data_IF_293335335431
#
_entry.id   IF_293335335431
#
_cell.length_a   1.000
_cell.length_b   1.000
_cell.length_c   1.000
_cell.angle_alpha   90.00
_cell.angle_beta   90.00
_cell.angle_gamma   90.00
#
_symmetry.space_group_name_H-M   'P 1'
#
loop_
_entity.id
_entity.type
_entity.pdbx_description
1 polymer ?
#
# COMPACT_ATOMS: atom_id res chain seq x y z
N UNK A 1 -11.81 1.66 5.52
CA UNK A 1 -11.18 3.05 4.96
C UNK A 1 -10.84 4.38 5.79
N UNK A 2 -10.38 3.42 7.44
CA UNK A 2 -10.36 4.63 8.18
C UNK A 2 -9.51 5.61 7.75
N UNK A 3 -8.22 5.47 7.54
CA UNK A 3 -7.36 6.42 7.22
C UNK A 3 -7.35 7.52 6.31
N UNK A 4 -8.16 6.73 5.09
CA UNK A 4 -8.81 7.34 3.83
C UNK A 4 -10.12 8.55 4.45
N UNK A 5 -10.73 8.14 5.72
CA UNK A 5 -11.61 9.04 6.44
C UNK A 5 -11.12 9.99 6.97
N UNK A 6 -10.15 9.98 7.93
CA UNK A 6 -9.40 10.58 9.09
C UNK A 6 -8.79 11.70 7.73
N UNK A 7 -7.91 11.71 6.41
CA UNK A 7 -7.31 12.28 5.56
C UNK A 7 -7.88 12.63 4.50
N UNK A 8 -9.15 12.34 4.49
CA UNK A 8 -9.61 12.98 3.22
C UNK A 8 -9.63 14.43 2.35
N UNK A 9 -9.34 15.19 3.40
CA UNK A 9 -8.81 17.04 2.97
C UNK A 9 -7.94 17.22 2.61
N UNK A 10 -6.76 16.24 3.24
CA UNK A 10 -5.42 16.20 2.56
C UNK A 10 -5.05 15.37 1.24
N UNK A 11 -5.84 14.13 1.16
CA UNK A 11 -5.92 13.35 -0.13
C UNK A 11 -6.96 14.15 -1.70
N UNK A 12 -7.68 14.60 -1.02
CA UNK A 12 -8.46 15.72 -1.92
C UNK A 12 -7.54 16.82 -2.36
N UNK A 13 -6.65 17.37 -1.58
CA UNK A 13 -6.14 18.21 -1.91
C UNK A 13 -4.30 18.06 -2.41
N UNK A 14 -4.08 17.23 -2.70
CA UNK A 14 -2.92 16.59 -3.50
C UNK A 14 -2.86 17.21 -5.20
N UNK A 15 -2.00 17.22 -5.81
CA UNK A 15 -2.10 17.86 -7.46
C UNK A 15 -2.04 16.78 -8.37
N UNK A 16 -1.64 16.00 -7.63
CA UNK A 16 -0.96 14.02 -8.67
C UNK A 16 -2.11 13.18 -8.40
N UNK A 17 -1.75 12.31 -9.45
CA UNK A 17 -2.81 10.90 -9.52
C UNK A 17 -2.73 10.21 -8.25
N UNK A 18 -4.23 9.61 -7.95
CA UNK A 18 -4.25 8.81 -6.79
C UNK A 18 -5.28 7.91 -7.23
N UNK A 19 -4.93 6.77 -6.89
CA UNK A 19 -5.50 5.35 -6.94
C UNK A 19 -5.93 5.19 -5.51
N UNK A 20 -7.70 5.22 -5.13
CA UNK A 20 -7.95 5.22 -4.29
C UNK A 20 -9.16 3.64 -4.02
N UNK A 21 -9.15 2.98 -3.12
CA UNK A 21 -10.21 2.16 -2.95
C UNK A 21 -11.78 3.05 -3.34
N UNK A 22 -12.49 2.33 -3.94
CA UNK A 22 -13.93 2.58 -4.39
C UNK A 22 -14.81 2.97 -3.47
N UNK A 23 -14.55 1.52 -2.28
CA UNK A 23 -15.42 2.08 -1.08
C UNK A 23 -14.99 3.17 -0.37
N UNK A 24 -14.04 4.51 -0.95
CA UNK A 24 -13.76 5.29 -0.34
C UNK A 24 -13.95 6.68 -0.75
N UNK A 25 -15.21 6.19 -1.97
CA UNK A 25 -15.86 7.22 -3.19
C UNK A 25 -16.33 8.27 -2.34
N UNK A 26 -17.56 7.90 -1.55
CA UNK A 26 -18.32 8.21 -0.66
C UNK A 26 -17.54 9.20 0.33
N UNK A 27 -16.41 9.05 0.23
CA UNK A 27 -15.83 10.62 1.28
C UNK A 27 -15.47 12.13 0.73
N UNK A 28 -15.16 11.70 -1.04
CA UNK A 28 -14.91 12.99 -2.14
C UNK A 28 -16.29 13.02 -2.70
N UNK A 29 -17.02 14.34 -2.24
CA UNK A 29 -18.42 14.87 -2.62
C UNK A 29 -17.84 15.82 -3.10
N UNK A 30 -18.24 16.35 -4.37
CA UNK A 30 -18.52 18.03 -4.75
C UNK A 30 -19.07 19.14 -3.92
N UNK A 31 -19.88 18.42 -2.77
CA UNK A 31 -20.35 19.24 -1.32
C UNK A 31 -19.44 19.94 -0.58
N UNK A 32 -18.88 18.80 -0.32
CA UNK A 32 -17.33 18.54 0.78
C UNK A 32 -15.78 19.49 -0.18
N UNK A 33 -15.33 19.00 -1.11
CA UNK A 33 -14.46 19.23 -2.18
C UNK A 33 -14.66 20.12 -3.09
N UNK A 34 -13.46 20.74 -3.11
CA UNK A 34 -13.08 20.98 -4.81
C UNK A 34 -12.31 19.66 -5.57
N UNK A 35 -13.21 18.67 -5.74
CA UNK A 35 -12.69 17.68 -6.30
C UNK A 35 -11.55 17.90 -7.86
N UNK A 36 -11.04 17.39 -7.91
CA UNK A 36 -9.65 17.23 -8.96
C UNK A 36 -10.32 16.11 -9.82
N UNK A 37 -11.11 15.67 -10.41
CA UNK A 37 -11.56 13.83 -10.37
C UNK A 37 -10.77 13.44 -11.84
N UNK A 38 -10.11 14.15 -12.56
CA UNK A 38 -8.84 13.63 -13.49
C UNK A 38 -7.64 13.28 -12.65
N UNK A 39 -7.31 13.64 -11.63
CA UNK A 39 -6.64 13.08 -10.48
C UNK A 39 -7.10 11.86 -9.35
N UNK A 40 -8.15 11.94 -9.64
CA UNK A 40 -8.68 10.37 -8.59
C UNK A 40 -9.40 9.56 -9.87
N UNK A 41 -8.29 8.26 -8.80
CA UNK A 41 -8.40 6.90 -9.83
C UNK A 41 -9.12 6.33 -8.79
N UNK A 42 -10.60 5.75 -8.94
CA UNK A 42 -11.08 4.65 -8.02
C UNK A 42 -10.73 3.15 -8.32
N UNK A 43 -10.53 2.39 -7.38
CA UNK A 43 -9.66 0.91 -7.47
C UNK A 43 -11.25 -0.06 -7.39
N UNK A 44 -11.39 -1.04 -7.74
CA UNK A 44 -12.33 -1.95 -7.44
C UNK A 44 -11.52 -2.68 -6.21
N UNK A 45 -11.12 -2.34 -5.25
CA UNK A 45 -10.49 -3.37 -4.19
C UNK A 45 -11.10 -4.73 -3.46
N UNK A 46 -10.24 -5.42 -3.28
CA UNK A 46 -11.15 -6.78 -2.45
C UNK A 46 -10.07 -7.53 -1.44
N UNK A 47 -10.62 -7.83 -0.02
CA UNK A 47 -10.08 -8.49 0.93
C UNK A 47 -9.63 -9.82 0.98
N UNK A 48 -10.92 -10.55 -0.23
CA UNK A 48 -11.27 -11.83 -0.12
C UNK A 48 -10.67 -12.62 -1.22
N UNK A 49 -10.68 -13.52 -1.48
CA UNK A 49 -9.77 -14.34 -2.56
C UNK A 49 -8.76 -13.79 -3.55
N UNK A 50 -7.87 -14.91 -2.64
CA UNK A 50 -6.06 -14.24 -3.48
C UNK A 50 -6.03 -14.45 -4.94
N UNK A 51 -6.13 -13.31 -5.46
CA UNK A 51 -5.38 -12.88 -6.99
C UNK A 51 -4.67 -12.21 -7.24
N UNK A 52 -3.64 -12.05 -8.04
CA UNK A 52 -2.87 -10.85 -8.70
C UNK A 52 -3.63 -10.32 -10.00
N UNK A 53 -3.88 -9.35 -9.98
CA UNK A 53 -4.45 -9.07 -11.26
C UNK A 53 -3.29 -8.31 -12.22
N UNK A 54 -3.45 -8.65 -13.49
CA UNK A 54 -3.06 -8.36 -14.43
C UNK A 54 -3.53 -6.92 -15.03
N UNK A 55 -4.20 -6.45 -14.82
CA UNK A 55 -5.96 -5.72 -15.60
C UNK A 55 -6.71 -5.11 -13.93
N UNK A 56 -5.76 -3.57 -13.38
CA UNK A 56 -6.44 -3.12 -12.30
C UNK A 56 -7.93 -2.46 -12.67
N UNK A 57 -8.28 -2.49 -14.10
CA UNK A 57 -9.73 -2.23 -14.33
C UNK A 57 -10.87 -3.09 -13.80
N UNK A 58 -10.58 -4.11 -13.59
CA UNK A 58 -11.19 -5.00 -13.19
C UNK A 58 -11.35 -5.04 -11.19
N UNK A 59 -11.22 -6.52 -10.59
CA UNK A 59 -11.18 -6.32 -9.14
C UNK A 59 -9.61 -6.48 -9.25
N UNK A 60 -8.94 -5.70 -8.09
CA UNK A 60 -7.81 -6.11 -7.45
C UNK A 60 -7.77 -6.65 -5.80
N UNK A 61 -7.22 -7.44 -5.45
CA UNK A 61 -6.89 -7.99 -4.18
C UNK A 61 -5.57 -7.59 -3.51
N UNK A 62 -6.61 -6.79 -2.07
CA UNK A 62 -5.16 -6.18 -1.62
C UNK A 62 -4.31 -6.61 -0.87
N UNK A 63 -4.43 -7.84 -0.35
CA UNK A 63 -3.12 -8.37 -0.04
C UNK A 63 -2.89 -8.20 1.77
N UNK A 64 -3.40 -7.15 1.91
CA UNK A 64 -3.23 -6.59 3.52
C UNK A 64 -2.36 -5.22 3.55
N UNK A 65 -1.72 -5.34 2.40
CA UNK A 65 -0.91 -3.91 2.63
C UNK A 65 -0.95 -3.57 1.15
N UNK A 66 -1.03 -2.20 0.84
CA UNK A 66 -0.62 -0.84 0.03
C UNK A 66 -0.10 -1.21 -1.05
N UNK A 67 1.34 -2.12 -0.60
CA UNK A 67 2.64 -2.24 -1.28
C UNK A 67 1.83 -3.43 -2.95
N UNK A 68 0.97 -4.75 -2.23
CA UNK A 68 0.71 -5.56 -2.89
C UNK A 68 -0.37 -4.70 -4.31
N UNK A 69 -1.54 -3.90 -3.71
CA UNK A 69 -1.80 -2.97 -4.77
C UNK A 69 -0.95 -2.32 -5.87
N UNK A 70 0.08 -1.51 -5.14
CA UNK A 70 0.79 -0.94 -5.96
C UNK A 70 2.18 -1.28 -6.81
N UNK A 71 1.84 -2.73 -6.44
CA UNK A 71 2.63 -3.63 -7.45
C UNK A 71 1.52 -3.91 -8.51
N UNK A 72 0.63 -4.57 -8.26
CA UNK A 72 -0.55 -4.44 -9.59
C UNK A 72 -0.76 -3.57 -10.57
N UNK A 73 -0.67 -2.51 -9.95
CA UNK A 73 -1.03 -1.32 -10.54
C UNK A 73 0.30 -0.81 -11.67
N UNK A 74 1.50 -1.17 -11.14
CA UNK A 74 2.81 -1.38 -11.67
C UNK A 74 2.87 -2.61 -13.23
N UNK A 75 2.17 -3.34 -12.63
CA UNK A 75 2.29 -4.56 -13.54
C UNK A 75 1.40 -4.21 -14.66
N UNK A 76 0.34 -3.98 -14.37
CA UNK A 76 -0.57 -2.88 -15.50
C UNK A 76 -0.35 -2.08 -16.24
N UNK A 77 0.67 -0.87 -15.88
CA UNK A 77 0.48 -0.15 -16.47
C UNK A 77 2.35 -0.23 -17.52
N UNK A 78 2.88 -1.48 -17.40
CA UNK A 78 3.91 -2.47 -18.64
C UNK A 78 5.36 -2.25 -17.62
N UNK A 79 4.99 -1.96 -16.45
CA UNK A 79 6.52 -2.26 -15.89
C UNK A 79 6.71 -4.05 -15.77
N UNK A 80 8.32 -3.84 -16.10
CA UNK A 80 9.32 -5.37 -16.21
C UNK A 80 10.12 -5.16 -14.99
N UNK A 81 10.47 -4.66 -14.64
CA UNK A 81 11.44 -4.45 -12.96
C UNK A 81 10.78 -3.00 -12.14
N UNK A 82 10.53 -3.44 -11.09
CA UNK A 82 10.13 -2.63 -9.95
C UNK A 82 10.86 -2.56 -8.73
N UNK A 83 11.62 -1.62 -8.58
CA UNK A 83 12.56 -1.47 -7.28
C UNK A 83 11.58 -1.31 -5.86
N UNK A 84 11.45 -1.60 -4.79
CA UNK A 84 11.12 -1.55 -3.47
C UNK A 84 11.80 -0.67 -2.48
N UNK A 85 11.41 0.41 -2.57
CA UNK A 85 12.45 0.96 -1.10
C UNK A 85 11.43 1.35 0.18
N UNK A 86 11.72 1.48 1.41
CA UNK A 86 11.17 1.62 3.04
C UNK A 86 10.36 0.75 2.66
N UNK A 87 10.45 -0.89 2.63
CA UNK A 87 9.30 -1.42 3.14
C UNK A 87 9.97 -2.40 4.30
N UNK A 88 10.18 -1.82 5.14
CA UNK A 88 10.87 -2.24 6.36
C UNK A 88 10.85 -3.68 7.06
N UNK A 89 9.10 -3.70 6.87
CA UNK A 89 8.69 -5.29 7.32
C UNK A 89 8.86 -5.95 8.92
N UNK A 90 8.80 -4.57 9.97
CA UNK A 90 9.71 -4.65 10.91
C UNK A 90 8.67 -3.81 11.78
N UNK A 91 7.53 -4.32 12.88
CA UNK A 91 6.95 -3.86 13.73
C UNK A 91 6.94 -4.80 15.56
N UNK A 92 7.21 -3.66 15.94
CA UNK A 92 6.92 -3.45 17.42
C UNK A 92 5.69 -3.88 17.88
N UNK A 93 4.74 -3.35 17.20
CA UNK A 93 3.60 -3.39 17.89
C UNK A 93 2.78 -4.59 18.04
N UNK A 94 2.55 -5.56 18.94
CA UNK A 94 1.47 -6.88 18.84
C UNK A 94 0.10 -6.85 19.05
N UNK A 95 -0.97 -7.04 18.13
CA UNK A 95 -1.88 -7.48 18.24
C UNK A 95 -2.72 -8.36 17.32
N UNK A 96 -3.83 -8.57 17.54
CA UNK A 96 -4.48 -8.92 16.24
C UNK A 96 -4.67 -8.48 14.98
N UNK A 97 -4.59 -9.12 14.02
CA UNK A 97 -4.04 -8.49 12.63
C UNK A 97 -5.77 -7.60 12.21
N UNK A 98 -5.14 -6.63 11.68
CA UNK A 98 -6.34 -6.11 11.46
C UNK A 98 -7.31 -4.95 12.20
N UNK A 99 -6.52 -5.17 13.54
CA UNK A 99 -7.29 -5.01 14.75
C UNK A 99 -7.17 -3.32 14.86
N UNK A 100 -8.67 -2.67 15.04
CA UNK A 100 -8.26 -1.18 14.87
C UNK A 100 -7.71 -0.36 16.36
N UNK A 101 -6.91 0.08 16.36
CA UNK A 101 -6.24 1.21 17.38
C UNK A 101 -6.13 2.51 17.29
N UNK A 102 -6.06 3.05 18.09
CA UNK A 102 -6.12 4.67 18.17
C UNK A 102 -4.22 5.00 18.53
N UNK A 103 -4.07 5.61 17.70
CA UNK A 103 -2.34 6.32 17.71
C UNK A 103 -1.95 6.88 19.31
N UNK A 104 -0.95 6.44 20.17
CA UNK A 104 -1.10 7.69 21.52
C UNK A 104 -0.04 8.76 21.53
N UNK A 105 0.69 8.74 20.03
CA UNK A 105 2.02 9.60 20.11
C UNK A 105 2.95 9.45 19.60
N UNK A 106 3.28 8.35 20.94
CA UNK A 106 4.75 7.91 19.97
C UNK A 106 4.37 6.66 19.33
N UNK A 107 4.94 6.65 18.40
CA UNK A 107 5.18 5.45 17.02
C UNK A 107 6.62 4.82 16.78
N UNK A 108 7.05 4.28 17.54
CA UNK A 108 8.22 3.22 17.69
C UNK A 108 8.65 2.61 16.07
N UNK A 109 7.50 1.94 15.04
CA UNK A 109 7.35 1.63 13.78
C UNK A 109 7.18 2.51 13.02
N UNK A 110 7.59 3.83 12.91
CA UNK A 110 7.92 4.39 11.29
C UNK A 110 9.41 5.63 11.98
N UNK A 111 9.80 6.16 10.87
CA UNK A 111 11.05 7.36 10.93
C UNK A 111 10.69 7.99 11.69
N UNK A 112 9.57 8.52 11.67
CA UNK A 112 9.28 9.89 12.71
C UNK A 112 8.23 9.64 13.37
N UNK A 113 8.28 9.61 14.76
CA UNK A 113 8.02 9.33 16.38
C UNK A 113 6.21 10.02 16.09
N UNK A 114 6.27 10.84 14.98
CA UNK A 114 4.53 10.96 15.67
C UNK A 114 3.81 11.07 14.20
N UNK A 115 4.05 9.95 13.44
CA UNK A 115 3.80 9.76 12.00
C UNK A 115 2.45 9.77 11.87
N UNK A 116 1.34 8.85 12.55
CA UNK A 116 -0.15 9.32 12.89
C UNK A 116 -0.99 9.87 13.73
N UNK A 117 0.22 11.19 14.53
CA UNK A 117 -0.23 12.08 15.36
C UNK A 117 -1.30 11.47 16.46
N UNK A 118 -1.21 12.28 17.56
CA UNK A 118 -2.05 11.45 18.43
C UNK A 118 -3.40 11.86 18.15
N UNK A 119 -4.38 10.07 18.69
CA UNK A 119 -6.14 10.04 18.31
C UNK A 119 -6.44 9.32 17.09
N UNK A 120 -5.38 9.58 16.47
CA UNK A 120 -5.47 8.55 14.94
C UNK A 120 -5.73 7.29 15.07
N UNK A 121 -7.35 7.52 13.93
CA UNK A 121 -7.22 5.62 14.40
C UNK A 121 -6.81 4.79 13.36
N UNK A 122 -6.08 3.86 13.50
CA UNK A 122 -5.29 2.61 12.80
C UNK A 122 -5.66 1.24 12.47
N UNK A 123 -5.24 0.50 11.90
CA UNK A 123 -5.24 -1.00 11.92
C UNK A 123 -4.06 -1.40 11.80
N UNK A 124 -4.08 -2.79 13.25
CA UNK A 124 -2.55 -3.28 13.16
C UNK A 124 -2.34 -4.11 12.10
N UNK A 125 -0.95 -4.58 11.19
CA UNK A 125 -0.37 -4.71 10.29
C UNK A 125 -0.87 -6.40 10.20
N UNK A 126 -1.59 -7.60 9.19
CA UNK A 126 -1.74 -8.15 8.89
C UNK A 126 -0.45 -8.80 8.09
N UNK A 127 0.76 -9.05 8.48
CA UNK A 127 2.11 -9.52 8.02
C UNK A 127 2.14 -11.01 7.09
N UNK A 128 0.96 -12.36 8.02
CA UNK A 128 1.26 -13.20 7.00
C UNK A 128 0.26 -13.20 6.24
N UNK A 129 -0.71 -12.31 6.03
CA UNK A 129 -1.38 -12.05 4.90
C UNK A 129 -0.57 -11.41 3.62
N UNK A 130 0.11 -10.16 4.50
CA UNK A 130 1.25 -9.26 3.89
C UNK A 130 2.20 -10.33 2.62
N UNK A 131 2.73 -11.27 3.87
CA UNK A 131 3.73 -12.19 3.02
C UNK A 131 2.76 -12.72 2.00
N UNK A 132 1.99 -13.63 1.58
CA UNK A 132 1.16 -14.32 0.48
C UNK A 132 1.18 -13.48 -0.15
N UNK A 133 0.81 -11.87 -0.21
CA UNK A 133 0.33 -10.88 -0.91
C UNK A 133 2.17 -10.47 -1.83
N UNK A 134 2.54 -10.92 -1.34
CA UNK A 134 4.37 -10.21 -1.50
C UNK A 134 4.87 -11.70 -2.30
N UNK A 135 4.71 -12.66 -2.31
CA UNK A 135 4.68 -13.86 -2.95
C UNK A 135 4.33 -14.14 -3.89
N UNK A 136 2.65 -14.20 -4.02
CA UNK A 136 2.21 -14.12 -4.82
C UNK A 136 2.27 -13.17 -6.05
N UNK A 137 2.84 -11.61 -5.96
CA UNK A 137 3.34 -10.84 -6.67
C UNK A 137 4.48 -11.04 -7.39
N UNK A 138 5.70 -11.46 -6.83
CA UNK A 138 6.92 -12.24 -7.02
C UNK A 138 6.58 -13.11 -7.90
N UNK A 139 5.72 -14.47 -7.62
CA UNK A 139 5.91 -15.36 -8.57
C UNK A 139 4.89 -15.26 -9.88
N UNK A 140 3.88 -13.85 -9.94
CA UNK A 140 3.45 -13.50 -11.11
C UNK A 140 4.23 -12.86 -11.80
N UNK A 141 4.95 -11.64 -11.61
CA UNK A 141 6.27 -10.99 -12.18
C UNK A 141 7.44 -11.78 -12.55
N UNK A 142 7.96 -12.86 -12.03
CA UNK A 142 8.44 -13.81 -12.86
C UNK A 142 7.86 -14.72 -13.76
N UNK A 143 6.90 -15.41 -13.76
CA UNK A 143 6.47 -16.14 -14.53
C UNK A 143 5.96 -15.27 -16.35
N UNK A 144 6.01 -13.87 -15.86
CA UNK A 144 5.91 -12.84 -17.35
C UNK A 144 7.19 -12.36 -17.36
N UNK A 145 8.20 -12.73 -17.54
CA UNK A 145 9.67 -12.36 -17.34
C UNK A 145 9.64 -10.86 -16.62
N UNK A 146 9.40 -10.82 -15.35
CA UNK A 146 9.24 -9.49 -15.12
C UNK A 146 9.94 -9.70 -13.53
N UNK A 147 10.06 -8.68 -13.26
CA UNK A 147 10.99 -8.72 -11.63
C UNK A 147 10.88 -7.50 -10.29
N UNK A 148 10.58 -8.15 -9.60
CA UNK A 148 10.62 -7.39 -8.32
C UNK A 148 11.95 -7.53 -7.56
N UNK A 149 12.34 -6.58 -7.39
CA UNK A 149 13.94 -6.09 -6.18
C UNK A 149 13.22 -5.35 -4.94
N UNK A 150 14.12 -5.66 -3.83
CA UNK A 150 14.31 -5.11 -2.72
C UNK A 150 15.06 -4.31 -2.45
N UNK A 151 15.11 -2.39 -2.75
CA UNK A 151 16.48 -1.89 -2.37
C UNK A 151 16.52 -1.46 -0.96
N UNK A 152 15.54 -1.64 0.22
CA UNK A 152 15.21 -1.25 1.06
C UNK A 152 16.53 -1.41 2.18
N UNK A 153 17.33 -0.41 2.56
CA UNK A 153 18.31 -0.36 3.06
C UNK A 153 17.80 -0.68 5.06
N UNK A 154 18.29 -1.95 5.07
CA UNK A 154 17.88 -2.46 6.59
C UNK A 154 16.86 -3.11 6.94
N UNK A 155 15.77 -3.53 6.20
CA UNK A 155 14.62 -3.93 5.70
C UNK A 155 14.71 -5.47 5.97
N UNK A 156 13.26 -6.07 6.80
CA UNK A 156 13.35 -7.27 7.14
C UNK A 156 12.37 -8.15 6.58
N UNK A 157 11.92 -7.89 5.21
CA UNK A 157 11.15 -8.21 4.21
C UNK A 157 11.98 -9.11 3.55
N UNK A 158 12.16 -10.46 3.07
CA UNK A 158 12.65 -11.90 2.42
C UNK A 158 11.81 -12.55 1.34
N UNK A 159 10.99 -11.75 0.93
CA UNK A 159 9.83 -12.13 0.09
C UNK A 159 10.94 -12.08 -1.61
N UNK A 160 11.31 -11.00 -1.33
CA UNK A 160 12.07 -10.15 -2.69
C UNK A 160 13.77 -10.59 -2.58
N UNK A 161 14.15 -10.97 -3.63
CA UNK A 161 15.50 -10.52 -4.18
C UNK A 161 16.06 -9.23 -3.53
N UNK A 162 16.90 -9.36 -3.22
CA UNK A 162 18.24 -7.84 -2.16
C UNK A 162 18.84 -7.30 -3.32
N UNK A 163 18.69 -6.01 -3.62
CA UNK A 163 19.76 -5.44 -4.16
C UNK A 163 20.64 -4.05 -3.49
N UNK A 164 21.63 -3.68 -3.32
CA UNK A 164 22.31 -2.69 -2.50
C UNK A 164 21.58 -1.26 -3.26
N UNK A 165 20.88 -0.19 -2.56
CA UNK A 165 20.75 0.47 -2.90
C UNK A 165 21.85 1.63 -3.12
N UNK A 166 23.05 1.87 -3.57
CA UNK A 166 23.59 2.86 -3.64
C UNK A 166 24.06 2.25 -4.88
N UNK A 167 23.82 0.78 -5.52
CA UNK A 167 24.25 0.51 -6.66
C UNK A 167 23.24 1.18 -7.85
N UNK A 168 22.00 1.60 -7.50
CA UNK A 168 21.29 2.34 -7.91
C UNK A 168 20.80 3.26 -8.00
N UNK A 169 21.19 4.11 -7.26
CA UNK A 169 20.64 4.98 -6.47
C UNK A 169 22.09 6.78 -6.35
#
# INVERSE_FOLDING_TARGET
NLVIEQFANDIASLNMPKFLSWRSHKFFTPETFNLKPETMNFLYTSYTGPKISNNVSGRVWEGATVTTVALQLAYHMGFAQVILIGVDHNFTSKGEANKTVTSQGDDPNHFMPNYFGKGTKWQLPDLDTSEVGYIMAREFFQKNNREILDATVGGKLTVFPKVDYNSLF
#
